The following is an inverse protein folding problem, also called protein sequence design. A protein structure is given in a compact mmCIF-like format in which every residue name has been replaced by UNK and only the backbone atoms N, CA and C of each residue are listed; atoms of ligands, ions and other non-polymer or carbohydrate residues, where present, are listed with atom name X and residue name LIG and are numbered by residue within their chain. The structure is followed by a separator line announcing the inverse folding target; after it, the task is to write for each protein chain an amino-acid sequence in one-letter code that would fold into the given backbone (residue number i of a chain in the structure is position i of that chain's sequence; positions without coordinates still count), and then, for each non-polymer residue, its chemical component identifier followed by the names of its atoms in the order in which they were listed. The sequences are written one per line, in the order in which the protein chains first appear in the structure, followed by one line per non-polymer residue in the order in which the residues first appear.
data_IF_766938622758
#
_entry.id   IF_766938622758
#
_cell.length_a   1.000
_cell.length_b   1.000
_cell.length_c   1.000
_cell.angle_alpha   90.00
_cell.angle_beta   90.00
_cell.angle_gamma   90.00
#
_symmetry.space_group_name_H-M   'P 1'
#
loop_
_entity.id
_entity.type
_entity.pdbx_description
1 polymer ?
#
# COMPACT_ATOMS: atom_id res chain seq x y z
N UNK A 1 50.86 31.33 24.64
CA UNK A 1 50.57 29.77 23.68
C UNK A 1 48.94 29.66 24.00
N UNK A 2 47.82 29.41 22.74
CA UNK A 2 46.23 29.37 22.67
C UNK A 2 46.05 27.76 22.55
N UNK A 3 45.61 27.42 23.31
CA UNK A 3 44.77 26.47 23.81
C UNK A 3 43.48 26.64 23.67
N UNK A 4 42.38 26.87 22.22
CA UNK A 4 41.71 26.38 22.18
C UNK A 4 40.58 24.79 22.53
N UNK A 5 39.66 25.19 23.43
CA UNK A 5 39.10 23.50 23.74
C UNK A 5 37.44 24.03 23.61
N UNK A 6 37.10 23.05 21.96
CA UNK A 6 35.84 23.45 21.36
C UNK A 6 35.38 22.02 21.93
N UNK A 7 34.43 22.61 22.93
CA UNK A 7 33.51 21.32 23.66
C UNK A 7 32.51 21.37 22.37
N UNK A 8 32.45 19.70 22.02
CA UNK A 8 31.03 19.16 21.20
C UNK A 8 30.09 18.97 21.90
N UNK A 9 29.30 19.57 21.38
CA UNK A 9 27.97 19.53 22.28
C UNK A 9 27.24 17.89 21.41
N UNK A 10 28.11 16.76 21.69
CA UNK A 10 27.00 15.42 21.15
C UNK A 10 25.47 15.47 21.56
N UNK A 11 24.84 16.03 20.15
CA UNK A 11 23.33 15.86 20.29
C UNK A 11 23.12 14.44 20.09
N UNK A 12 22.60 13.63 21.64
CA UNK A 12 22.29 12.29 21.62
C UNK A 12 20.91 12.38 20.94
N UNK A 13 21.11 11.68 19.47
CA UNK A 13 19.70 11.44 19.02
C UNK A 13 19.36 10.33 19.87
N UNK A 14 18.17 10.87 20.36
CA UNK A 14 17.22 10.09 21.13
C UNK A 14 16.59 9.06 20.25
N UNK A 15 17.12 7.23 19.67
CA UNK A 15 16.73 7.01 18.80
C UNK A 15 15.52 6.33 20.24
N UNK A 16 14.28 6.62 19.61
CA UNK A 16 13.05 6.27 20.13
C UNK A 16 13.28 4.62 19.46
N UNK A 17 13.73 3.64 19.84
CA UNK A 17 13.55 2.11 19.65
C UNK A 17 11.81 1.99 19.74
N UNK A 18 10.44 2.44 18.87
CA UNK A 18 9.51 1.73 18.72
C UNK A 18 10.08 0.08 18.64
N UNK A 19 9.91 -0.35 19.62
CA UNK A 19 10.16 -1.90 20.09
C UNK A 19 8.70 -2.08 19.20
N UNK A 20 7.99 -2.17 17.85
CA UNK A 20 7.54 -2.96 17.17
C UNK A 20 6.93 -4.30 17.79
N UNK A 21 5.84 -4.37 18.13
CA UNK A 21 5.40 -5.82 18.92
C UNK A 21 5.52 -6.85 17.63
N UNK A 22 6.56 -7.49 17.33
CA UNK A 22 7.29 -8.93 16.50
C UNK A 22 5.37 -9.95 16.92
N UNK A 23 4.75 -9.78 15.91
CA UNK A 23 3.53 -11.00 16.32
C UNK A 23 4.60 -12.29 16.56
N UNK A 24 4.65 -12.78 17.92
CA UNK A 24 4.88 -14.20 17.45
C UNK A 24 4.66 -15.44 16.68
N UNK A 25 4.84 -15.85 15.67
CA UNK A 25 4.34 -16.63 14.65
C UNK A 25 3.00 -17.53 15.36
N UNK A 26 2.25 -17.53 14.53
CA UNK A 26 0.91 -18.48 15.34
C UNK A 26 0.45 -19.37 15.07
N UNK A 27 0.44 -20.58 15.64
CA UNK A 27 -0.04 -21.71 15.47
C UNK A 27 -1.41 -22.44 15.36
N UNK A 28 -1.57 -21.96 13.57
CA UNK A 28 -3.03 -22.16 13.57
C UNK A 28 -3.51 -23.69 13.59
N UNK A 29 -2.78 -25.06 14.01
CA UNK A 29 -3.07 -26.26 13.69
C UNK A 29 -2.23 -27.13 14.20
N UNK A 30 -2.25 -27.58 15.42
CA UNK A 30 -1.22 -28.40 15.94
C UNK A 30 -2.05 -30.35 16.27
N UNK A 31 -1.30 -31.23 15.90
CA UNK A 31 -1.98 -32.45 16.06
C UNK A 31 -1.97 -32.89 17.53
N UNK A 32 -0.88 -32.20 18.13
CA UNK A 32 -1.05 -32.42 19.59
C UNK A 32 -1.81 -32.00 20.47
N UNK A 33 -2.00 -30.53 20.35
CA UNK A 33 -3.03 -30.03 20.96
C UNK A 33 -4.65 -30.02 20.18
N UNK A 34 -4.90 -30.68 19.02
CA UNK A 34 -6.22 -30.33 18.10
C UNK A 34 -6.52 -31.83 18.18
N UNK A 35 -5.78 -33.32 18.02
CA UNK A 35 -5.71 -34.32 17.54
C UNK A 35 -5.75 -34.99 18.93
N UNK A 36 -6.31 -36.55 18.71
CA UNK A 36 -6.47 -37.56 20.10
C UNK A 36 -5.20 -38.32 19.70
N UNK A 37 -4.47 -38.50 20.90
CA UNK A 37 -3.45 -38.85 21.36
C UNK A 37 -3.03 -40.70 21.47
N UNK A 38 -2.80 -41.68 20.62
CA UNK A 38 -2.65 -43.16 20.79
C UNK A 38 -0.92 -43.44 21.11
N UNK A 39 -1.17 -44.62 21.82
CA UNK A 39 0.37 -44.83 22.05
C UNK A 39 0.61 -45.83 21.36
N UNK A 40 1.35 -46.37 19.95
CA UNK A 40 1.87 -47.22 19.26
C UNK A 40 3.03 -48.23 19.51
N UNK A 41 3.21 -49.41 18.57
CA UNK A 41 4.46 -50.26 18.84
C UNK A 41 5.67 -49.30 17.96
N UNK A 42 5.22 -47.90 17.66
CA UNK A 42 6.46 -46.87 17.02
C UNK A 42 6.26 -45.61 17.79
N UNK A 43 5.40 -45.63 19.03
CA UNK A 43 5.52 -44.39 19.75
C UNK A 43 4.33 -43.63 19.81
N UNK A 44 4.20 -42.37 20.05
CA UNK A 44 2.78 -41.61 20.17
C UNK A 44 2.17 -41.27 18.83
N UNK A 45 1.17 -41.66 18.00
CA UNK A 45 0.68 -40.83 17.36
C UNK A 45 -0.62 -40.03 17.36
N UNK A 46 -1.23 -39.09 16.11
CA UNK A 46 -2.65 -38.75 16.70
C UNK A 46 -3.36 -39.06 15.68
N UNK A 47 -4.43 -39.02 16.03
CA UNK A 47 -5.89 -39.56 15.42
C UNK A 47 -6.76 -38.98 15.55
N UNK A 48 -7.56 -38.70 13.99
CA UNK A 48 -8.75 -38.25 13.75
C UNK A 48 -10.34 -38.56 15.06
N UNK A 49 -10.98 -37.54 15.60
CA UNK A 49 -11.43 -36.57 15.27
C UNK A 49 -10.37 -35.49 15.66
N UNK A 50 -10.43 -34.83 14.43
CA UNK A 50 -9.44 -33.59 15.26
C UNK A 50 -10.10 -31.99 15.07
N UNK A 51 -9.96 -31.29 16.21
CA UNK A 51 -10.66 -30.17 17.14
C UNK A 51 -10.02 -29.25 15.90
N UNK A 52 -10.37 -28.71 14.57
CA UNK A 52 -10.06 -27.81 13.79
C UNK A 52 -11.43 -26.43 13.61
N UNK A 53 -10.53 -25.41 13.68
CA UNK A 53 -11.73 -24.19 14.13
C UNK A 53 -11.75 -23.81 12.54
N UNK A 54 -12.86 -24.53 11.98
CA UNK A 54 -13.25 -24.22 10.55
C UNK A 54 -13.80 -22.85 10.53
N UNK A 55 -13.78 -22.01 9.50
CA UNK A 55 -13.99 -20.57 9.13
C UNK A 55 -13.33 -19.83 9.93
N UNK A 56 -12.48 -20.01 10.81
CA UNK A 56 -11.30 -18.93 11.23
C UNK A 56 -10.82 -18.02 10.61
N UNK A 57 -11.19 -16.57 11.28
CA UNK A 57 -10.59 -15.20 10.51
C UNK A 57 -9.82 -15.05 11.19
N UNK A 58 -8.23 -14.56 10.58
CA UNK A 58 -6.92 -13.71 11.56
C UNK A 58 -6.87 -12.81 10.19
N UNK A 59 -6.91 -11.71 11.50
CA UNK A 59 -6.93 -10.20 10.46
C UNK A 59 -5.02 -9.76 10.33
N UNK A 60 -4.62 -9.38 9.63
CA UNK A 60 -3.57 -9.10 8.97
C UNK A 60 -3.45 -8.02 10.05
N UNK A 61 -2.08 -8.24 10.28
CA UNK A 61 -0.89 -6.82 11.21
C UNK A 61 -0.89 -5.71 10.08
N UNK A 62 -1.17 -5.07 10.60
CA UNK A 62 -1.33 -3.50 9.76
C UNK A 62 -0.52 -2.46 10.86
N UNK A 63 0.15 -1.39 10.25
CA UNK A 63 0.53 -0.13 11.28
C UNK A 63 -0.93 0.94 9.97
N UNK A 64 -1.99 1.44 11.39
CA UNK A 64 -2.86 2.22 11.12
C UNK A 64 -2.03 3.36 11.57
N UNK A 65 -1.88 4.24 10.59
CA UNK A 65 -1.59 5.88 11.32
C UNK A 65 -2.35 7.08 9.96
N UNK A 66 -3.20 6.52 9.20
CA UNK A 66 -3.84 7.08 8.24
C UNK A 66 -5.21 8.46 9.52
N UNK A 67 -5.02 9.57 8.73
CA UNK A 67 -6.11 10.21 9.48
C UNK A 67 -7.32 9.93 8.72
N UNK A 68 -8.68 10.40 9.16
CA UNK A 68 -9.66 9.97 8.69
C UNK A 68 -9.91 11.50 7.34
N UNK A 69 -10.06 10.83 6.23
CA UNK A 69 -10.30 11.90 5.09
C UNK A 69 -8.65 11.21 4.05
N UNK A 70 -7.75 11.22 4.85
CA UNK A 70 -6.36 10.67 3.87
C UNK A 70 -6.77 10.60 2.46
N UNK A 71 -6.23 11.10 1.30
CA UNK A 71 -6.02 10.43 0.18
C UNK A 71 -5.56 9.36 -0.25
N UNK A 72 -4.28 8.88 1.12
CA UNK A 72 -4.16 7.40 0.79
C UNK A 72 -5.07 6.23 1.40
N UNK A 73 -6.51 6.46 1.74
CA UNK A 73 -7.33 5.85 2.35
C UNK A 73 -7.78 4.81 1.26
N UNK A 74 -7.71 5.48 0.04
CA UNK A 74 -8.66 4.67 -1.18
C UNK A 74 -7.12 3.89 -2.33
N UNK A 75 -6.08 4.32 -1.35
CA UNK A 75 -4.72 3.26 -2.33
C UNK A 75 -4.94 1.97 -2.26
N UNK A 76 -3.84 1.15 -3.23
CA UNK A 76 -4.18 -0.07 -3.16
C UNK A 76 -3.04 -0.34 -2.15
N UNK A 77 -3.36 -1.61 -1.29
CA UNK A 77 -2.53 -2.25 -0.54
C UNK A 77 -2.38 -3.99 -0.86
N UNK A 78 -0.98 -4.74 -0.05
CA UNK A 78 -0.63 -5.61 -0.43
C UNK A 78 -0.69 -6.41 0.86
N UNK A 79 -1.21 -7.28 1.04
CA UNK A 79 -1.28 -8.18 1.99
C UNK A 79 0.12 -9.49 1.60
N UNK A 80 1.02 -10.14 3.17
CA UNK A 80 1.77 -10.69 2.30
C UNK A 80 1.72 -12.02 3.37
N UNK A 81 1.39 -13.06 3.14
CA UNK A 81 1.10 -14.86 4.10
C UNK A 81 2.34 -15.09 3.91
N UNK A 82 3.30 -15.57 5.30
CA UNK A 82 4.49 -16.34 5.26
C UNK A 82 3.70 -17.81 6.39
N UNK A 83 3.73 -18.79 5.64
CA UNK A 83 3.30 -20.34 6.18
C UNK A 83 4.17 -21.31 6.36
N UNK A 84 4.03 -22.34 7.11
CA UNK A 84 4.56 -23.64 6.47
C UNK A 84 3.76 -24.36 7.54
N UNK A 85 3.61 -25.67 7.13
CA UNK A 85 2.88 -26.40 7.39
C UNK A 85 3.65 -28.03 7.08
N UNK A 86 4.69 -28.11 8.13
CA UNK A 86 5.01 -29.55 8.71
C UNK A 86 4.42 -29.99 9.10
N UNK A 87 4.08 -31.82 8.75
CA UNK A 87 3.28 -32.54 8.56
C UNK A 87 3.70 -33.70 8.11
N UNK A 88 4.09 -34.88 9.01
CA UNK A 88 4.05 -36.87 8.31
C UNK A 88 2.33 -37.17 8.59
N UNK A 89 2.19 -37.88 7.55
CA UNK A 89 1.20 -38.49 7.90
C UNK A 89 0.96 -39.77 7.28
N UNK A 90 0.16 -40.79 7.48
CA UNK A 90 -0.59 -42.24 7.28
C UNK A 90 -0.90 -41.66 5.15
N UNK A 91 -1.94 -40.54 5.33
CA UNK A 91 -2.69 -40.12 4.28
C UNK A 91 -2.04 -38.97 3.99
N UNK A 92 -2.22 -37.95 3.45
CA UNK A 92 -2.14 -36.60 3.39
C UNK A 92 -3.07 -35.73 3.61
N UNK A 93 -2.37 -34.81 4.65
CA UNK A 93 -3.27 -33.48 5.80
C UNK A 93 -3.34 -32.91 4.65
N UNK A 94 -4.25 -31.75 4.51
CA UNK A 94 -4.16 -30.58 3.69
C UNK A 94 -5.16 -29.66 4.44
N UNK A 95 -4.24 -28.58 4.01
CA UNK A 95 -5.60 -27.37 5.25
C UNK A 95 -5.89 -26.53 3.59
N UNK A 96 -6.96 -26.49 3.77
CA UNK A 96 -7.86 -25.09 2.58
C UNK A 96 -7.78 -23.50 3.68
N UNK A 97 -7.31 -22.84 2.44
CA UNK A 97 -7.21 -21.32 3.21
C UNK A 97 -7.65 -20.59 2.03
N UNK A 98 -8.07 -19.25 2.40
CA UNK A 98 -8.34 -18.85 1.40
C UNK A 98 -7.53 -16.97 1.93
N UNK A 99 -6.88 -16.13 1.43
CA UNK A 99 -6.48 -14.61 1.63
C UNK A 99 -7.85 -13.78 0.90
N UNK A 100 -8.84 -13.37 1.96
CA UNK A 100 -9.89 -12.24 1.67
C UNK A 100 -9.41 -11.31 1.72
N UNK A 101 -9.81 -10.50 0.39
CA UNK A 101 -9.14 -9.07 0.17
C UNK A 101 -10.76 -8.35 -0.34
N UNK A 102 -10.78 -7.14 -0.42
CA UNK A 102 -11.76 -6.34 -0.17
C UNK A 102 -13.63 -6.88 0.16
N UNK A 103 -13.39 -7.97 1.13
CA UNK A 103 -14.25 -9.10 1.12
C UNK A 103 -14.67 -10.04 0.31
N UNK A 104 -13.78 -10.17 -0.92
CA UNK A 104 -13.77 -11.21 -2.15
C UNK A 104 -12.81 -12.52 -1.20
N UNK A 105 -12.45 -13.53 -1.82
CA UNK A 105 -11.67 -14.58 -2.07
C UNK A 105 -10.45 -14.07 -2.70
N UNK A 106 -9.49 -13.35 -2.87
CA UNK A 106 -8.86 -13.68 -4.03
C UNK A 106 -7.74 -14.10 -3.83
N UNK A 107 -7.33 -15.18 -3.34
CA UNK A 107 -6.52 -16.48 -3.16
C UNK A 107 -7.13 -17.64 -2.29
N UNK A 108 -7.34 -18.73 -2.92
CA UNK A 108 -7.30 -20.35 -2.28
C UNK A 108 -6.61 -21.15 -2.45
N UNK A 109 -6.22 -21.87 -1.44
CA UNK A 109 -5.24 -23.11 -1.63
C UNK A 109 -5.64 -24.35 -0.58
N UNK A 110 -5.23 -24.98 -0.85
CA UNK A 110 -5.13 -26.53 -0.36
C UNK A 110 -3.31 -26.87 0.11
N UNK A 111 -3.19 -25.90 0.95
CA UNK A 111 -1.58 -26.62 1.34
C UNK A 111 -1.60 -27.81 2.18
N UNK A 112 -1.31 -28.79 1.52
CA UNK A 112 -0.52 -30.13 1.91
C UNK A 112 0.55 -29.95 2.81
N UNK A 113 0.46 -31.38 3.67
CA UNK A 113 1.32 -31.26 4.69
C UNK A 113 2.97 -31.77 4.18
N UNK A 114 3.95 -31.37 4.57
CA UNK A 114 5.28 -31.52 4.02
C UNK A 114 6.24 -32.40 5.09
N UNK A 115 7.01 -32.84 5.12
CA UNK A 115 7.52 -33.72 6.08
C UNK A 115 8.75 -33.08 7.14
N UNK A 116 8.97 -31.68 5.55
CA UNK A 116 10.38 -30.97 6.03
C UNK A 116 10.03 -29.75 6.42
N UNK A 117 9.96 -28.57 7.45
CA UNK A 117 9.63 -27.10 7.22
C UNK A 117 10.23 -26.69 6.09
N UNK A 118 9.26 -26.10 5.60
CA UNK A 118 9.47 -24.92 4.50
C UNK A 118 8.15 -23.83 4.61
N UNK A 119 9.03 -22.93 4.65
CA UNK A 119 7.99 -21.23 4.74
C UNK A 119 7.31 -21.09 3.39
N UNK A 120 6.61 -21.13 3.07
CA UNK A 120 5.96 -20.81 1.90
C UNK A 120 5.16 -19.17 2.22
N UNK A 121 5.21 -18.66 0.72
CA UNK A 121 4.91 -17.22 0.90
C UNK A 121 3.54 -17.52 -0.41
N UNK A 122 2.76 -16.10 -0.31
CA UNK A 122 1.41 -15.73 -0.68
C UNK A 122 1.12 -14.59 -1.04
N UNK A 123 0.64 -13.87 -1.66
CA UNK A 123 0.17 -12.54 -1.21
C UNK A 123 -1.02 -11.97 -2.08
N UNK A 124 -1.83 -10.79 -2.06
CA UNK A 124 -2.77 -10.54 -2.64
C UNK A 124 -3.14 -9.21 -2.52
N UNK A 125 -3.39 -8.52 -3.57
CA UNK A 125 -3.69 -6.46 -3.49
C UNK A 125 -5.39 -6.46 -2.82
N UNK A 126 -5.17 -5.68 -2.47
CA UNK A 126 -6.82 -5.23 -1.59
C UNK A 126 -6.96 -3.58 -1.22
N UNK A 127 -7.49 -3.24 -1.24
CA UNK A 127 -7.94 -1.69 -0.46
C UNK A 127 -7.46 -1.81 0.71
N UNK A 128 -7.41 -0.35 1.20
CA UNK A 128 -7.04 -0.03 2.59
C UNK A 128 -7.33 -1.08 3.58
N UNK A 129 -6.55 -2.16 4.57
CA UNK A 129 -7.13 -2.33 5.82
C UNK A 129 -8.33 -3.47 5.47
N UNK A 130 -8.84 -4.28 4.01
CA UNK A 130 -10.05 -4.51 3.83
C UNK A 130 -8.98 -6.20 3.66
N UNK A 131 -8.31 -7.07 4.53
CA UNK A 131 -7.78 -7.99 4.38
C UNK A 131 -8.00 -8.81 5.74
N UNK A 132 -7.76 -10.34 5.52
CA UNK A 132 -7.40 -11.37 6.13
C UNK A 132 -7.46 -12.73 5.40
N UNK A 133 -6.39 -13.47 6.76
CA UNK A 133 -6.63 -15.37 6.22
C UNK A 133 -8.17 -15.47 7.09
N UNK A 134 -8.74 -16.55 6.39
CA UNK A 134 -9.44 -17.22 6.21
C UNK A 134 -9.26 -18.94 6.02
N UNK A 135 -9.15 -19.83 7.55
CA UNK A 135 -8.90 -20.91 7.28
C UNK A 135 -10.16 -21.81 7.18
N UNK A 136 -10.45 -22.78 6.19
CA UNK A 136 -11.89 -23.39 5.28
C UNK A 136 -11.96 -24.58 6.56
N UNK A 137 -11.21 -25.43 5.99
CA UNK A 137 -11.17 -27.23 6.43
C UNK A 137 -9.99 -27.66 6.85
N UNK A 138 -9.88 -28.49 7.55
CA UNK A 138 -9.01 -29.30 7.41
C UNK A 138 -9.19 -30.99 6.57
N UNK A 139 -8.79 -30.95 5.63
CA UNK A 139 -8.66 -32.31 4.69
C UNK A 139 -7.98 -33.40 4.84
N UNK A 140 -8.73 -34.59 4.70
CA UNK A 140 -7.30 -36.01 5.45
C UNK A 140 -7.77 -36.25 6.71
N UNK A 141 -7.90 -35.43 7.94
CA UNK A 141 -8.65 -35.58 8.88
C UNK A 141 -9.28 -36.64 9.25
N UNK A 142 -10.00 -37.71 8.71
CA UNK A 142 -11.18 -38.44 8.48
C UNK A 142 -10.68 -39.90 8.32
N UNK A 143 -11.52 -40.75 9.30
CA UNK A 143 -11.16 -42.82 8.97
C UNK A 143 -9.64 -43.06 9.82
N UNK A 144 -9.14 -44.37 8.74
CA UNK A 144 -7.78 -44.96 9.33
C UNK A 144 -6.75 -43.72 9.29
N UNK A 145 -6.27 -42.90 10.00
CA UNK A 145 -5.21 -41.91 9.59
C UNK A 145 -4.68 -41.67 11.29
N UNK A 146 -2.71 -41.80 10.87
CA UNK A 146 -2.08 -41.84 11.84
C UNK A 146 -0.99 -40.74 11.30
N UNK A 147 -0.44 -39.77 13.01
CA UNK A 147 0.01 -38.30 12.25
C UNK A 147 1.46 -38.25 13.01
N UNK A 148 2.15 -38.04 13.00
CA UNK A 148 3.69 -38.00 13.36
C UNK A 148 3.72 -36.38 14.37
N UNK A 149 4.43 -37.12 15.41
CA UNK A 149 4.75 -35.61 16.58
C UNK A 149 5.44 -34.88 15.71
N UNK A 150 4.90 -33.61 15.99
CA UNK A 150 5.28 -32.21 15.01
C UNK A 150 4.60 -31.64 14.04
N UNK A 151 3.06 -32.36 13.72
CA UNK A 151 2.38 -32.02 12.54
C UNK A 151 1.93 -30.52 12.99
N UNK A 152 2.51 -29.75 11.95
CA UNK A 152 1.65 -28.55 12.97
C UNK A 152 1.43 -27.05 11.80
N UNK A 153 0.58 -26.54 11.14
CA UNK A 153 0.66 -25.41 10.62
C UNK A 153 0.76 -23.62 11.71
N UNK A 154 1.73 -23.35 11.14
CA UNK A 154 2.33 -21.87 11.42
C UNK A 154 1.66 -20.89 10.16
N UNK A 155 1.28 -20.00 11.16
CA UNK A 155 1.79 -18.58 10.32
C UNK A 155 2.44 -17.63 10.58
N UNK A 156 4.01 -17.28 10.27
CA UNK A 156 4.83 -17.11 10.52
C UNK A 156 4.45 -15.36 10.55
N UNK A 157 3.78 -14.56 9.42
CA UNK A 157 3.29 -13.52 9.20
C UNK A 157 2.56 -13.04 8.33
N UNK A 158 1.12 -12.35 8.78
CA UNK A 158 0.32 -11.84 7.53
C UNK A 158 0.43 -10.54 7.76
N UNK A 159 0.90 -9.72 6.77
CA UNK A 159 1.27 -8.24 7.40
C UNK A 159 0.58 -7.50 6.09
N UNK A 160 -0.10 -6.30 6.22
CA UNK A 160 -0.67 -5.61 4.98
C UNK A 160 0.17 -4.20 4.85
N UNK A 161 0.23 -4.02 3.81
CA UNK A 161 1.49 -2.95 3.59
C UNK A 161 1.30 -2.27 2.34
N UNK A 162 1.63 -1.05 1.64
CA UNK A 162 1.22 -0.10 0.56
C UNK A 162 2.03 -1.14 -0.67
N UNK A 163 1.17 -0.84 -1.59
CA UNK A 163 1.62 -1.92 -2.75
C UNK A 163 2.84 -1.15 -3.06
N UNK A 164 4.03 -1.42 -3.42
CA UNK A 164 5.03 -0.47 -4.17
C UNK A 164 4.56 -0.14 -5.78
N UNK A 165 4.20 -1.09 -6.45
CA UNK A 165 4.13 -0.68 -7.61
C UNK A 165 2.99 -0.18 -7.73
N UNK A 166 2.18 -0.10 -6.94
CA UNK A 166 0.73 0.75 -7.17
C UNK A 166 1.42 2.47 -6.32
N UNK A 167 1.99 2.51 -5.50
CA UNK A 167 2.79 3.62 -5.08
C UNK A 167 3.56 3.92 -5.65
N UNK A 168 4.48 3.63 -6.43
CA UNK A 168 5.59 4.18 -8.09
C UNK A 168 4.48 4.59 -8.89
N UNK A 169 3.52 3.98 -9.09
CA UNK A 169 2.37 4.44 -10.46
C UNK A 169 2.01 6.12 -10.18
N UNK A 170 1.40 5.82 -8.64
CA UNK A 170 0.80 6.92 -8.19
C UNK A 170 1.82 8.23 -8.36
N UNK A 171 3.57 8.49 -7.77
CA UNK A 171 3.83 9.00 -7.70
C UNK A 171 4.39 9.56 -9.20
N UNK A 172 4.38 9.16 -10.14
CA UNK A 172 4.81 9.24 -11.42
C UNK A 172 3.45 9.90 -11.72
N UNK A 173 2.13 9.12 -12.02
CA UNK A 173 1.57 10.29 -12.00
C UNK A 173 1.25 11.56 -11.74
N UNK A 174 1.06 11.78 -10.36
CA UNK A 174 1.32 13.33 -10.21
C UNK A 174 2.28 13.95 -10.49
N UNK A 175 3.41 13.56 -10.52
CA UNK A 175 4.94 14.14 -11.42
C UNK A 175 4.60 14.45 -12.79
N UNK A 176 3.87 14.19 -13.51
CA UNK A 176 3.63 13.99 -14.70
C UNK A 176 2.39 15.27 -14.90
N UNK A 177 1.31 15.08 -14.41
CA UNK A 177 0.23 16.20 -14.06
C UNK A 177 1.39 17.65 -13.53
N UNK A 178 1.91 17.34 -12.19
CA UNK A 178 2.88 18.79 -11.97
C UNK A 178 3.40 19.29 -13.11
N UNK A 179 4.51 18.67 -14.25
CA UNK A 179 4.95 18.78 -14.79
C UNK A 179 4.14 19.92 -16.24
N UNK A 180 2.90 19.28 -16.57
CA UNK A 180 1.76 19.95 -16.94
C UNK A 180 1.67 21.17 -16.54
N UNK A 181 0.91 21.01 -15.28
CA UNK A 181 1.06 22.31 -14.47
C UNK A 181 2.12 23.21 -14.24
N UNK A 182 3.03 23.16 -14.01
CA UNK A 182 3.93 24.11 -14.28
C UNK A 182 4.51 24.21 -15.52
N UNK A 183 4.33 23.97 -16.69
CA UNK A 183 4.39 23.99 -17.66
C UNK A 183 3.38 25.52 -17.69
N UNK A 184 1.98 25.15 -17.76
CA UNK A 184 1.03 26.06 -17.74
C UNK A 184 1.26 27.11 -17.18
N UNK A 185 2.04 27.00 -15.73
CA UNK A 185 2.33 27.96 -14.87
C UNK A 185 3.04 29.18 -15.48
N UNK A 186 4.67 28.94 -16.44
CA UNK A 186 5.42 29.25 -16.82
C UNK A 186 4.83 30.29 -18.22
N UNK A 187 3.38 29.62 -19.02
CA UNK A 187 2.99 30.55 -20.21
C UNK A 187 1.95 30.94 -19.29
N UNK A 188 1.43 31.72 -19.02
CA UNK A 188 0.67 32.21 -18.00
C UNK A 188 0.84 33.72 -17.48
N UNK A 189 2.13 33.50 -17.71
CA UNK A 189 2.91 35.64 -16.83
C UNK A 189 1.85 36.04 -17.15
N UNK A 190 1.99 37.50 -16.40
CA UNK A 190 0.93 38.51 -16.47
C UNK A 190 1.56 39.58 -17.54
N UNK A 191 2.52 39.17 -18.29
CA UNK A 191 3.00 40.31 -19.51
C UNK A 191 3.16 39.55 -20.45
N UNK A 192 2.07 38.14 -20.87
CA UNK A 192 1.69 37.10 -21.96
C UNK A 192 0.86 37.88 -22.47
N UNK A 193 0.99 37.63 -24.36
CA UNK A 193 -0.29 37.51 -24.94
C UNK A 193 -1.13 36.83 -24.35
N UNK A 194 -2.46 37.22 -24.32
CA UNK A 194 -3.63 36.49 -23.24
C UNK A 194 -3.98 35.49 -24.57
N UNK A 195 -4.29 35.41 -25.72
CA UNK A 195 -4.33 34.40 -26.57
C UNK A 195 -3.17 33.00 -26.45
N UNK A 196 -1.65 33.36 -26.00
CA UNK A 196 -1.07 32.70 -26.11
C UNK A 196 -1.23 31.99 -25.10
N UNK A 197 -1.45 32.92 -23.79
CA UNK A 197 -1.93 31.88 -22.87
C UNK A 197 -3.31 30.89 -23.01
N UNK A 198 -4.01 31.86 -23.06
CA UNK A 198 -5.67 30.98 -23.38
C UNK A 198 -4.96 29.39 -24.63
N UNK A 199 -4.48 29.61 -25.71
CA UNK A 199 -4.14 28.14 -26.34
C UNK A 199 -2.99 27.02 -25.55
N UNK A 200 -2.45 27.83 -24.67
CA UNK A 200 -2.06 26.77 -24.23
C UNK A 200 -2.35 26.20 -22.74
N UNK A 201 -3.27 26.81 -22.12
CA UNK A 201 -4.02 26.35 -20.81
C UNK A 201 -5.72 25.28 -22.11
N UNK A 202 -5.91 25.68 -22.95
CA UNK A 202 -6.38 24.82 -23.73
C UNK A 202 -5.49 22.98 -24.58
N UNK A 203 -4.64 23.66 -24.83
CA UNK A 203 -3.75 22.30 -25.01
C UNK A 203 -3.70 21.22 -23.95
N UNK A 204 -3.24 22.03 -22.64
CA UNK A 204 -2.90 21.51 -21.28
C UNK A 204 -4.18 20.58 -21.11
N UNK A 205 -5.32 21.34 -20.66
CA UNK A 205 -6.46 20.61 -20.51
C UNK A 205 -6.63 19.17 -21.51
N UNK A 206 -6.03 19.47 -22.60
CA UNK A 206 -6.20 18.32 -23.58
C UNK A 206 -4.63 17.52 -23.18
N UNK A 207 -3.94 17.41 -23.10
CA UNK A 207 -2.78 16.67 -22.04
C UNK A 207 -3.21 15.88 -21.32
N UNK A 208 -4.15 16.77 -20.16
CA UNK A 208 -4.70 16.18 -18.61
C UNK A 208 -5.69 15.38 -19.07
N UNK A 209 -6.62 15.42 -19.89
CA UNK A 209 -7.44 14.56 -20.36
C UNK A 209 -7.15 13.52 -20.54
N UNK A 210 -6.28 13.28 -21.72
CA UNK A 210 -4.57 12.23 -22.58
C UNK A 210 -4.42 11.24 -21.08
N UNK A 211 -4.12 12.15 -19.91
CA UNK A 211 -3.12 11.51 -19.07
C UNK A 211 -4.27 10.75 -18.27
N UNK A 212 -5.80 11.26 -18.15
CA UNK A 212 -6.88 10.96 -17.65
C UNK A 212 -7.02 9.75 -17.99
N UNK A 213 -7.10 9.73 -18.94
CA UNK A 213 -7.59 8.37 -20.30
C UNK A 213 -6.40 6.87 -19.69
N UNK A 214 -5.22 7.58 -19.53
CA UNK A 214 -4.12 6.71 -18.89
C UNK A 214 -3.78 6.32 -17.82
N UNK A 215 -4.30 7.15 -16.67
CA UNK A 215 -4.90 6.43 -15.39
C UNK A 215 -4.62 5.26 -15.47
N UNK A 216 -3.94 4.86 -13.88
CA UNK A 216 -3.96 3.48 -13.94
C UNK A 216 -5.05 2.94 -12.86
N UNK A 217 -5.79 4.14 -11.82
CA UNK A 217 -6.77 3.62 -11.36
C UNK A 217 -7.21 5.17 -11.42
N UNK A 218 -9.13 5.09 -10.63
CA UNK A 218 -9.67 5.66 -10.33
C UNK A 218 -9.36 7.14 -9.32
N UNK A 219 -8.45 6.50 -8.07
CA UNK A 219 -7.60 7.72 -7.62
C UNK A 219 -6.96 8.68 -8.48
N UNK A 220 -6.01 8.58 -9.35
CA UNK A 220 -5.46 9.68 -10.31
C UNK A 220 -6.21 10.04 -11.14
N UNK A 221 -7.68 9.27 -11.44
CA UNK A 221 -8.63 10.13 -12.57
C UNK A 221 -8.84 11.17 -11.83
N UNK A 222 -9.03 10.98 -10.99
CA UNK A 222 -9.98 11.72 -10.19
C UNK A 222 -9.15 13.74 -9.55
N UNK A 223 -8.20 12.85 -8.63
CA UNK A 223 -6.79 14.12 -8.85
C UNK A 223 -6.87 14.99 -10.42
N UNK A 224 -6.83 14.24 -11.53
CA UNK A 224 -6.57 15.03 -12.75
C UNK A 224 -7.68 15.15 -13.39
N UNK A 225 -9.33 15.06 -12.90
CA UNK A 225 -10.41 15.20 -13.17
C UNK A 225 -10.16 16.96 -12.44
N UNK A 226 -9.72 16.86 -11.26
CA UNK A 226 -9.82 17.86 -10.13
C UNK A 226 -9.12 19.20 -11.16
N UNK A 227 -8.04 18.92 -11.47
CA UNK A 227 -6.95 19.64 -12.18
C UNK A 227 -8.01 20.35 -13.59
N UNK A 228 -8.87 19.55 -14.18
CA UNK A 228 -9.38 19.22 -15.56
C UNK A 228 -10.47 20.67 -15.20
N UNK A 229 -10.94 20.20 -14.41
CA UNK A 229 -12.28 21.02 -13.99
C UNK A 229 -12.03 22.68 -13.30
N UNK A 230 -10.77 23.02 -12.96
CA UNK A 230 -10.55 23.92 -12.17
C UNK A 230 -9.77 24.53 -13.28
N UNK A 231 -9.22 24.48 -14.32
CA UNK A 231 -8.17 24.72 -15.53
C UNK A 231 -9.68 25.20 -16.58
N UNK A 232 -10.47 24.58 -16.65
CA UNK A 232 -11.83 25.60 -17.43
C UNK A 232 -12.25 25.95 -16.84
N UNK A 233 -12.53 25.94 -15.33
CA UNK A 233 -13.04 27.62 -14.92
C UNK A 233 -12.12 28.80 -15.41
N UNK A 234 -10.93 28.11 -15.22
CA UNK A 234 -9.64 29.56 -15.17
C UNK A 234 -10.36 29.95 -16.79
N UNK A 235 -9.98 28.84 -18.10
CA UNK A 235 -9.97 29.08 -19.34
C UNK A 235 -11.45 30.12 -19.31
N UNK A 236 -12.48 29.80 -19.15
CA UNK A 236 -13.58 30.27 -18.97
C UNK A 236 -13.38 31.89 -18.57
N UNK A 237 -12.97 31.81 -17.58
CA UNK A 237 -12.80 33.24 -16.86
C UNK A 237 -12.16 34.40 -17.67
N UNK A 238 -10.25 33.92 -18.00
CA UNK A 238 -9.68 34.13 -19.07
C UNK A 238 -10.48 34.69 -20.12
N UNK A 239 -11.19 34.20 -21.01
CA UNK A 239 -11.80 34.07 -22.01
C UNK A 239 -12.95 35.17 -22.37
N UNK A 240 -13.36 35.46 -21.03
CA UNK A 240 -14.62 36.10 -21.53
C UNK A 240 -13.93 37.39 -20.63
N UNK A 241 -12.57 37.61 -19.67
CA UNK A 241 -12.20 38.66 -18.92
C UNK A 241 -11.18 39.42 -20.11
N UNK A 242 -10.82 38.73 -21.03
CA UNK A 242 -9.94 39.30 -22.23
C UNK A 242 -10.30 39.73 -23.35
N UNK A 243 -11.88 39.42 -23.34
CA UNK A 243 -12.24 39.97 -25.06
C UNK A 243 -12.13 41.01 -25.37
N UNK A 244 -12.54 41.48 -27.14
CA UNK A 244 -12.46 42.46 -27.53
C UNK A 244 -13.33 43.53 -26.53
N UNK A 245 -13.07 44.73 -26.07
CA UNK A 245 -13.75 46.04 -25.30
C UNK A 245 -13.60 45.69 -23.83
N UNK A 246 -12.94 44.63 -23.50
CA UNK A 246 -12.23 44.36 -21.76
C UNK A 246 -11.30 45.22 -21.61
N UNK A 247 -11.37 45.28 -20.14
CA UNK A 247 -10.28 46.63 -19.80
C UNK A 247 -8.79 46.04 -19.35
N UNK A 248 -7.64 46.44 -20.01
CA UNK A 248 -6.49 45.62 -19.66
C UNK A 248 -6.22 45.12 -18.12
N UNK A 249 -7.28 46.04 -17.56
CA UNK A 249 -7.02 45.37 -15.82
C UNK A 249 -7.70 44.41 -15.29
N UNK A 250 -8.89 44.24 -16.38
CA UNK A 250 -9.62 42.54 -15.99
C UNK A 250 -8.92 41.22 -16.62
N UNK A 251 -8.51 42.20 -18.05
CA UNK A 251 -7.81 40.80 -18.29
C UNK A 251 -6.31 40.47 -17.54
N UNK A 252 -5.77 41.43 -17.14
CA UNK A 252 -4.22 40.94 -15.91
C UNK A 252 -4.95 40.56 -14.81
N UNK A 253 -5.91 40.95 -14.22
CA UNK A 253 -6.97 39.96 -13.40
C UNK A 253 -7.06 38.98 -13.71
N UNK A 254 -7.48 38.31 -14.89
CA UNK A 254 -7.81 36.93 -14.75
C UNK A 254 -7.00 36.18 -15.13
N UNK A 255 -5.82 36.75 -15.84
CA UNK A 255 -4.61 35.90 -16.02
C UNK A 255 -3.84 35.88 -14.58
N UNK A 256 -3.50 36.62 -13.61
CA UNK A 256 -3.26 36.66 -12.39
C UNK A 256 -4.05 35.28 -11.34
N UNK A 257 -5.72 35.46 -11.30
CA UNK A 257 -6.28 34.19 -10.94
C UNK A 257 -5.97 32.91 -11.53
N UNK A 258 -5.88 32.94 -12.76
CA UNK A 258 -5.32 31.57 -13.61
C UNK A 258 -3.98 31.26 -13.30
N UNK A 259 -3.21 31.93 -13.17
CA UNK A 259 -1.65 31.91 -11.73
C UNK A 259 -2.22 30.95 -10.77
N UNK A 260 -2.72 31.98 -9.65
CA UNK A 260 -3.25 31.33 -8.60
C UNK A 260 -4.12 30.12 -8.52
N UNK A 261 -4.71 29.63 -9.49
CA UNK A 261 -5.49 28.44 -9.72
C UNK A 261 -4.46 26.86 -9.62
N UNK A 262 -3.42 27.52 -10.63
CA UNK A 262 -2.60 26.81 -11.31
C UNK A 262 -1.15 26.38 -9.95
N UNK A 263 -0.73 27.51 -9.59
CA UNK A 263 0.24 27.63 -7.93
C UNK A 263 -0.61 26.60 -6.94
N UNK A 264 -2.10 26.46 -6.76
CA UNK A 264 -2.80 25.78 -5.83
C UNK A 264 -3.03 24.45 -6.51
N UNK A 265 -3.02 24.22 -7.54
CA UNK A 265 -3.12 22.61 -7.83
C UNK A 265 -1.49 22.15 -7.58
N UNK A 266 -0.75 22.74 -8.19
CA UNK A 266 0.51 22.27 -7.94
C UNK A 266 0.91 21.90 -5.89
N UNK A 267 0.10 23.01 -5.67
CA UNK A 267 1.03 23.28 -4.13
C UNK A 267 -0.18 21.75 -3.39
N UNK A 268 -1.55 21.68 -4.00
CA UNK A 268 -2.23 20.47 -3.64
C UNK A 268 -1.11 19.29 -3.76
N UNK A 269 -0.74 18.94 -5.25
CA UNK A 269 0.29 17.68 -5.20
C UNK A 269 1.45 17.86 -4.14
N UNK A 270 1.71 18.51 -3.87
CA UNK A 270 3.28 18.80 -3.22
C UNK A 270 2.46 18.34 -1.29
N UNK A 271 1.42 18.70 -1.47
CA UNK A 271 1.09 18.71 -0.03
C UNK A 271 0.40 16.59 0.11
N UNK A 272 -0.12 16.20 -1.08
CA UNK A 272 0.20 14.98 -1.55
C UNK A 272 1.15 14.08 -1.59
N UNK A 273 2.22 14.31 -2.10
CA UNK A 273 3.20 13.64 -1.95
C UNK A 273 4.21 14.01 -0.47
N UNK A 274 4.14 14.88 -0.29
CA UNK A 274 4.67 14.95 1.53
C UNK A 274 4.01 14.54 2.36
N UNK A 275 2.53 14.04 2.74
CA UNK A 275 1.73 13.29 3.13
C UNK A 275 1.99 11.95 3.38
N UNK A 276 2.11 11.10 1.25
CA UNK A 276 2.17 9.94 1.12
C UNK A 276 3.15 9.61 1.54
N UNK A 277 4.83 10.65 1.92
CA UNK A 277 6.29 10.48 2.01
C UNK A 277 6.30 10.14 3.40
N UNK A 278 5.62 10.75 4.63
CA UNK A 278 5.56 10.89 5.54
C UNK A 278 5.38 9.68 6.26
N UNK A 279 3.63 9.15 5.29
CA UNK A 279 3.32 7.79 5.60
C UNK A 279 4.12 6.69 4.98
N UNK A 280 4.73 6.62 3.98
CA UNK A 280 5.86 5.75 3.50
C UNK A 280 7.01 5.22 4.75
N UNK A 281 7.31 6.89 4.87
CA UNK A 281 8.51 6.45 6.06
C UNK A 281 8.20 5.79 7.49
N UNK A 282 6.89 5.96 8.24
CA UNK A 282 6.30 5.76 9.19
C UNK A 282 6.01 4.05 8.92
N UNK A 283 5.46 3.72 7.63
CA UNK A 283 5.41 2.07 7.45
C UNK A 283 6.74 1.29 7.19
N UNK A 284 7.34 1.93 6.47
CA UNK A 284 8.95 1.15 6.50
C UNK A 284 9.40 0.93 7.47
N UNK A 285 9.64 1.96 8.60
CA UNK A 285 9.78 1.60 9.99
C UNK A 285 9.49 0.70 10.45
N UNK A 286 8.13 0.21 10.52
CA UNK A 286 7.57 -0.57 11.22
C UNK A 286 7.31 -1.72 10.17
N UNK A 287 7.51 -1.75 9.09
CA UNK A 287 7.90 -3.34 8.19
C UNK A 287 9.30 -3.64 8.48
N UNK A 288 10.23 -2.89 8.75
CA UNK A 288 11.72 -3.14 9.32
C UNK A 288 11.90 -3.86 10.51
N UNK A 289 10.53 -3.58 11.66
CA UNK A 289 10.89 -4.72 12.65
C UNK A 289 10.00 -5.72 12.72
N UNK A 290 9.51 -6.02 11.23
CA UNK A 290 8.76 -7.58 11.38
C UNK A 290 9.43 -8.27 10.53
N UNK A 291 9.45 -9.29 11.29
CA UNK A 291 10.22 -10.87 10.74
C UNK A 291 9.32 -11.57 9.11
N UNK A 292 8.66 -10.58 8.43
CA UNK A 292 8.24 -11.20 7.16
C UNK A 292 8.86 -10.90 6.61
N UNK A 293 9.32 -12.39 5.55
CA UNK A 293 9.62 -12.00 4.17
C UNK A 293 8.99 -11.82 2.89
N UNK A 294 9.05 -10.50 2.46
CA UNK A 294 8.43 -9.61 1.82
C UNK A 294 8.97 -9.67 0.23
N UNK A 295 9.47 -10.54 -0.37
CA UNK A 295 10.04 -10.49 -1.78
C UNK A 295 10.41 -9.51 -2.04
N UNK A 296 11.65 -8.70 -1.27
CA UNK A 296 11.87 -7.76 -1.72
C UNK A 296 11.24 -6.41 -2.06
N UNK A 297 9.54 -6.40 -1.57
CA UNK A 297 8.83 -5.41 -1.36
C UNK A 297 9.03 -4.18 -0.88
N UNK A 298 9.99 -4.38 0.39
CA UNK A 298 10.45 -3.67 1.38
C UNK A 298 11.80 -2.80 0.64
N UNK A 299 12.71 -3.22 -0.24
CA UNK A 299 13.76 -2.65 -1.31
C UNK A 299 12.71 -1.79 -1.94
N UNK A 300 11.35 -2.18 -2.74
CA UNK A 300 10.94 -1.67 -3.84
C UNK A 300 9.80 -0.63 -3.22
N UNK A 301 9.34 -0.15 -2.33
CA UNK A 301 8.97 0.48 -1.02
C UNK A 301 9.79 1.75 -0.36
N UNK A 302 11.44 1.19 -0.17
CA UNK A 302 12.21 2.34 0.07
C UNK A 302 12.71 2.98 -1.49
N UNK A 303 12.53 1.95 -2.62
CA UNK A 303 12.37 2.98 -3.69
C UNK A 303 12.07 3.88 -4.10
N UNK A 304 10.79 3.60 -3.86
CA UNK A 304 8.85 4.78 -3.53
C UNK A 304 9.29 6.33 -2.70
N UNK A 305 9.89 5.52 -1.61
CA UNK A 305 10.38 6.80 -1.02
C UNK A 305 11.42 7.95 -1.18
N UNK A 306 12.26 7.04 -1.67
CA UNK A 306 13.50 7.97 -2.31
C UNK A 306 12.92 8.38 -3.55
N UNK A 307 11.64 8.68 -4.18
CA UNK A 307 11.36 9.12 -5.36
C UNK A 307 10.26 10.27 -4.74
N UNK A 308 10.17 10.38 -3.52
CA UNK A 308 9.36 11.25 -2.83
C UNK A 308 9.98 13.04 -2.21
#
# INVERSE_FOLDING_TARGET
MKKVMTTVASVVLSALAYSGSVQASEVVFDAARDCQSRNTTQGIRYVPTCEFENNRLITADSYNNLSSGSFMSDANFKTMLNYDFTCESLKPLSISLAMVGDGVEKFTADIAGSPTSNIDVASITHSYLLSALKLKSLNGAVGFQAIKPGCQMSVDALVSYPDPAYFKALVNGIKQMDMTLAFLLSVASPSADYITALNAIENGITMLVFQKDMAFDDLMKDLIQLAIDDLQNAKNSLSVNCQANSSSTYCSQALANTRGTLSALIDNNNSQLSEMKSFLNNQLSWLSGQSADLRGDLEALQGVYNLL
#
